data_IF_644038832866
#
_entry.id   IF_644038832866
#
_cell.length_a   1.000
_cell.length_b   1.000
_cell.length_c   1.000
_cell.angle_alpha   90.00
_cell.angle_beta   90.00
_cell.angle_gamma   90.00
#
_symmetry.space_group_name_H-M   'P 1'
#
loop_
_entity.id
_entity.type
_entity.pdbx_description
1 polymer ?
#
# COMPACT_ATOMS: atom_id res chain seq x y z
N UNK A 1 4.72 -4.35 12.20
CA UNK A 1 4.05 -4.36 10.52
C UNK A 1 2.81 -5.06 10.34
N UNK A 2 2.99 -6.29 11.05
CA UNK A 2 1.90 -6.78 10.45
C UNK A 2 0.23 -5.85 10.77
N UNK A 3 -0.04 -5.41 11.91
CA UNK A 3 -0.97 -3.99 11.92
C UNK A 3 -1.09 -2.87 11.28
N UNK A 4 0.18 -3.01 10.50
CA UNK A 4 0.26 -1.50 9.95
C UNK A 4 -0.16 -1.73 8.49
N UNK A 5 0.06 -3.07 7.82
CA UNK A 5 -0.78 -4.03 6.63
C UNK A 5 -2.16 -3.98 6.77
N UNK A 6 -2.84 -4.47 8.27
CA UNK A 6 -3.91 -4.68 8.38
C UNK A 6 -5.06 -2.94 8.35
N UNK A 7 -4.60 -2.29 9.06
CA UNK A 7 -4.72 -0.92 9.23
C UNK A 7 -4.81 -0.50 7.41
N UNK A 8 -3.78 -0.17 6.80
CA UNK A 8 -3.72 -0.01 5.32
C UNK A 8 -4.94 -0.72 4.36
N UNK A 9 -5.05 -1.87 4.55
CA UNK A 9 -5.93 -2.39 4.09
C UNK A 9 -7.26 -2.04 4.45
N UNK A 10 -7.81 -1.82 5.71
CA UNK A 10 -9.33 -1.09 6.28
C UNK A 10 -9.43 -0.28 5.66
N UNK A 11 -8.40 0.55 6.20
CA UNK A 11 -8.44 2.73 5.03
C UNK A 11 -9.15 1.83 4.04
N UNK A 12 -8.03 1.82 2.88
CA UNK A 12 -8.16 1.02 1.56
C UNK A 12 -9.63 1.05 1.13
N UNK A 13 -10.23 -0.35 1.85
CA UNK A 13 -11.46 -0.97 2.22
C UNK A 13 -12.83 0.47 2.08
N UNK A 14 -12.11 1.11 3.02
CA UNK A 14 -13.26 2.47 3.55
C UNK A 14 -13.00 3.52 2.27
N UNK A 15 -12.14 3.62 2.24
CA UNK A 15 -12.10 4.60 1.36
C UNK A 15 -12.13 4.38 -0.13
N UNK A 16 -12.07 3.17 -0.86
CA UNK A 16 -12.15 3.23 -1.79
C UNK A 16 -13.38 1.78 -2.28
N UNK A 17 -14.46 2.65 -2.94
CA UNK A 17 -15.49 1.25 -3.10
C UNK A 17 -16.33 1.20 -4.13
N UNK A 18 -16.91 0.00 -4.30
CA UNK A 18 -17.42 -0.34 -5.63
C UNK A 18 -18.73 0.31 -6.20
N UNK A 19 -19.12 1.46 -5.33
CA UNK A 19 -19.83 2.52 -5.58
C UNK A 19 -18.91 3.58 -6.31
N UNK A 20 -18.15 4.27 -6.30
CA UNK A 20 -17.04 4.38 -6.63
C UNK A 20 -16.71 4.37 -8.49
N UNK A 21 -16.26 3.30 -8.25
CA UNK A 21 -15.51 2.37 -9.30
C UNK A 21 -16.01 0.97 -9.19
N UNK A 22 -16.79 0.05 -10.04
CA UNK A 22 -17.26 -1.21 -10.01
C UNK A 22 -16.36 -2.25 -9.73
N UNK A 23 -14.66 -1.72 -10.49
CA UNK A 23 -13.53 -3.10 -10.31
C UNK A 23 -12.68 -2.79 -8.66
N UNK A 24 -13.16 -1.21 -7.69
CA UNK A 24 -12.64 -1.30 -6.74
C UNK A 24 -13.15 -2.40 -5.59
N UNK A 25 -12.46 -3.36 -5.80
CA UNK A 25 -12.99 -4.81 -4.83
C UNK A 25 -11.91 -5.49 -3.86
N UNK A 26 -11.72 -4.66 -2.97
CA UNK A 26 -10.13 -5.32 -2.38
C UNK A 26 -10.90 -6.33 -1.01
N UNK A 27 -10.06 -7.46 -1.14
CA UNK A 27 -10.26 -8.70 0.03
C UNK A 27 -9.61 -9.10 0.76
N UNK A 28 -9.26 -10.52 1.70
CA UNK A 28 -8.56 -9.98 2.28
C UNK A 28 -7.07 -11.24 1.35
N UNK A 29 -7.88 -11.96 0.21
CA UNK A 29 -6.57 -12.30 -0.37
C UNK A 29 -5.62 -11.21 -1.56
N UNK A 30 -6.25 -9.75 -0.96
CA UNK A 30 -4.94 -8.84 -1.70
C UNK A 30 -4.19 -9.01 -0.35
N UNK A 31 -4.48 -9.23 0.90
CA UNK A 31 -3.35 -9.02 1.96
C UNK A 31 -2.30 -10.21 1.32
N UNK A 32 -3.02 -11.41 1.58
CA UNK A 32 -2.59 -12.56 1.07
C UNK A 32 -1.46 -12.85 0.09
N UNK A 33 -1.73 -11.58 -1.36
CA UNK A 33 -1.06 -11.65 -2.05
C UNK A 33 0.31 -10.31 -2.20
N UNK A 34 -0.34 -9.57 -1.41
CA UNK A 34 1.07 -8.42 -0.52
C UNK A 34 1.84 -9.49 0.43
N UNK A 35 1.83 -9.88 1.13
CA UNK A 35 2.71 -10.95 1.94
C UNK A 35 3.49 -11.74 0.91
N UNK A 36 2.76 -12.66 0.43
CA UNK A 36 3.74 -13.36 -0.60
C UNK A 36 4.42 -12.42 -1.52
N UNK A 37 4.47 -11.13 -1.89
CA UNK A 37 4.74 -10.06 -2.33
C UNK A 37 6.13 -9.58 -2.34
N UNK A 38 6.22 -9.53 -0.54
CA UNK A 38 7.44 -8.93 0.18
C UNK A 38 8.40 -9.81 -0.06
N UNK A 39 7.80 -11.45 0.37
CA UNK A 39 8.97 -12.08 0.33
C UNK A 39 9.76 -12.42 -0.73
N UNK A 40 9.29 -12.37 -1.65
CA UNK A 40 10.50 -12.33 -2.87
C UNK A 40 11.62 -11.23 -2.42
N UNK A 41 11.43 -10.01 -1.97
CA UNK A 41 12.70 -9.36 -1.63
C UNK A 41 13.78 -9.80 -0.69
N UNK A 42 14.61 -9.21 -0.97
CA UNK A 42 15.58 -9.01 -0.23
C UNK A 42 15.80 -8.21 1.28
N UNK A 43 15.16 -8.74 2.54
CA UNK A 43 15.36 -8.35 3.66
C UNK A 43 16.37 -7.95 4.72
N UNK A 44 17.08 -7.39 4.01
CA UNK A 44 18.72 -6.84 4.49
C UNK A 44 18.81 -6.22 5.99
N UNK A 45 17.73 -5.57 6.09
CA UNK A 45 17.42 -4.52 7.53
C UNK A 45 15.80 -4.05 7.27
N UNK A 46 15.38 -3.24 8.63
CA UNK A 46 14.26 -2.68 8.76
C UNK A 46 13.67 -1.80 7.86
N UNK A 47 14.63 -1.03 6.91
CA UNK A 47 14.33 0.02 6.38
C UNK A 47 13.86 -0.58 4.68
N UNK A 48 14.87 -2.13 4.82
CA UNK A 48 14.15 -2.84 3.54
C UNK A 48 13.05 -3.75 3.99
N UNK A 49 12.54 -3.75 4.70
CA UNK A 49 11.22 -4.20 4.86
C UNK A 49 9.87 -3.57 4.95
N UNK A 50 10.31 -2.00 5.24
CA UNK A 50 9.23 -0.81 5.30
C UNK A 50 9.16 -0.86 3.73
N UNK A 51 10.40 -0.80 2.77
CA UNK A 51 10.46 -0.26 1.08
C UNK A 51 9.50 -1.50 0.45
N UNK A 52 9.92 -2.59 0.93
CA UNK A 52 9.13 -3.52 0.10
C UNK A 52 7.81 -3.97 0.60
N UNK A 53 7.48 -3.84 2.20
CA UNK A 53 5.64 -3.18 2.16
C UNK A 53 5.38 -2.20 1.58
N UNK A 54 5.61 -0.95 1.40
CA UNK A 54 5.51 0.17 0.67
C UNK A 54 5.21 0.18 -0.44
N UNK A 55 6.15 -0.84 -1.48
CA UNK A 55 6.10 -0.76 -2.60
C UNK A 55 4.80 -1.99 -3.13
N UNK A 56 4.85 -3.05 -2.63
CA UNK A 56 4.36 -4.16 -3.01
C UNK A 56 2.63 -3.88 -2.54
N UNK A 57 2.41 -2.77 -1.68
CA UNK A 57 1.24 -2.03 -0.93
C UNK A 57 0.42 -0.98 -2.45
N UNK A 58 1.55 -0.33 -2.33
CA UNK A 58 0.99 0.44 -4.24
C UNK A 58 0.80 -0.65 -5.67
N UNK A 59 2.07 -1.96 -5.55
CA UNK A 59 1.50 -2.65 -6.77
C UNK A 59 0.18 -3.13 -6.79
N UNK A 60 -0.03 -3.61 -5.67
CA UNK A 60 -1.43 -4.30 -4.98
C UNK A 60 -2.60 -3.23 -5.18
N UNK A 61 -2.41 -2.18 -4.59
CA UNK A 61 -3.49 -1.33 -4.38
C UNK A 61 -3.65 0.09 -5.45
N UNK A 62 -2.47 0.78 -5.63
CA UNK A 62 -2.30 2.23 -6.12
C UNK A 62 -2.80 1.82 -7.53
N UNK A 63 -1.89 0.92 -7.82
CA UNK A 63 -2.53 0.23 -9.94
C UNK A 63 -3.45 0.38 -10.02
N UNK A 64 -4.71 0.00 -9.20
CA UNK A 64 -5.74 -0.02 -9.81
C UNK A 64 -6.79 0.93 -9.70
N UNK A 65 -6.54 2.14 -8.62
CA UNK A 65 -7.40 3.29 -8.95
C UNK A 65 -7.13 3.87 -10.05
N UNK A 66 -8.10 4.40 -10.59
CA UNK A 66 -8.73 5.09 -11.41
C UNK A 66 -8.30 6.51 -11.72
N UNK A 67 -8.51 7.37 -10.72
CA UNK A 67 -8.37 8.71 -10.60
C UNK A 67 -7.19 8.88 -9.73
N UNK A 68 -7.30 10.28 -10.05
CA UNK A 68 -5.33 10.90 -9.25
C UNK A 68 -5.98 11.42 -8.02
N UNK A 69 -7.37 11.88 -7.65
CA UNK A 69 -7.61 11.74 -6.46
C UNK A 69 -7.67 11.05 -5.47
N UNK A 70 -8.18 9.94 -5.78
CA UNK A 70 -8.07 8.25 -5.63
C UNK A 70 -6.48 7.79 -4.69
N UNK A 71 -5.57 8.18 -6.11
CA UNK A 71 -4.35 7.85 -5.57
C UNK A 71 -3.35 8.85 -5.11
N UNK A 72 -3.98 10.16 -4.71
CA UNK A 72 -3.23 11.02 -4.26
C UNK A 72 -3.52 10.48 -2.46
N UNK A 73 -4.68 10.13 -2.62
CA UNK A 73 -5.62 9.63 -0.78
C UNK A 73 -4.92 8.57 -0.29
N UNK A 74 -4.31 7.53 -1.40
CA UNK A 74 -3.67 6.27 -1.19
C UNK A 74 -2.08 6.55 -0.53
N UNK A 75 -1.77 7.50 -1.24
CA UNK A 75 -0.50 7.87 -0.48
C UNK A 75 -0.31 8.63 0.55
N UNK A 76 -1.03 9.37 1.00
CA UNK A 76 -1.88 9.83 2.05
C UNK A 76 -2.31 8.98 2.82
N UNK A 77 -2.55 7.81 2.74
CA UNK A 77 -3.38 6.86 3.86
C UNK A 77 -1.72 5.92 4.13
N UNK A 78 -0.96 6.09 3.11
CA UNK A 78 0.52 5.01 3.28
C UNK A 78 1.27 5.82 3.95
N UNK A 79 1.39 6.81 3.38
CA UNK A 79 2.16 8.06 4.60
C UNK A 79 2.05 8.38 5.80
N UNK A 80 0.69 7.67 5.74
CA UNK A 80 0.57 7.97 7.73
C UNK A 80 0.49 6.70 8.28
N UNK A 81 0.08 5.72 7.87
CA UNK A 81 0.25 4.37 8.46
C UNK A 81 1.30 3.74 8.69
N UNK A 82 2.56 4.35 7.35
CA UNK A 82 4.18 4.09 7.10
C UNK A 82 4.68 5.30 7.12
N UNK A 83 4.53 6.38 8.56
CA UNK A 83 5.87 7.50 8.59
C UNK A 83 7.42 7.19 7.77
N UNK A 84 7.39 6.42 8.01
CA UNK A 84 9.43 5.73 7.44
C UNK A 84 9.29 5.65 6.43
N UNK A 85 8.13 5.66 5.34
CA UNK A 85 8.60 5.27 4.59
C UNK A 85 8.45 6.45 3.33
N UNK A 86 8.63 7.57 4.07
CA UNK A 86 8.20 9.12 3.39
C UNK A 86 9.68 9.66 2.79
N UNK A 87 10.67 8.62 3.20
CA UNK A 87 12.21 9.95 4.03
C UNK A 87 12.75 9.47 2.71
N UNK A 88 12.63 8.49 1.55
CA UNK A 88 13.32 8.77 0.26
C UNK A 88 12.22 8.88 -0.98
N UNK A 89 11.10 9.07 -1.13
CA UNK A 89 10.70 9.59 -2.38
C UNK A 89 10.68 10.98 -2.60
N UNK A 90 11.62 11.62 -1.69
CA UNK A 90 12.46 12.76 -2.10
C UNK A 90 14.10 12.92 -2.35
N UNK A 91 14.16 11.91 -2.63
CA UNK A 91 16.21 11.67 -2.72
C UNK A 91 16.32 10.84 -4.17
N UNK A 92 15.36 10.86 -5.13
CA UNK A 92 15.41 10.74 -6.24
C UNK A 92 15.60 11.28 -7.52
N UNK A 93 15.64 12.88 -7.27
CA UNK A 93 16.23 13.99 -7.91
C UNK A 93 17.39 14.22 -7.76
#
# INVERSE_FOLDING_TARGET
>A
MASAMVRLYEEIRSNFRPADRGHYIFTPRDLTKWTLGIMRHELSDELKVVEAVAFESKRIFKDRLAHEDHVLKFEELLAYVMPTARREAGNLH
#
